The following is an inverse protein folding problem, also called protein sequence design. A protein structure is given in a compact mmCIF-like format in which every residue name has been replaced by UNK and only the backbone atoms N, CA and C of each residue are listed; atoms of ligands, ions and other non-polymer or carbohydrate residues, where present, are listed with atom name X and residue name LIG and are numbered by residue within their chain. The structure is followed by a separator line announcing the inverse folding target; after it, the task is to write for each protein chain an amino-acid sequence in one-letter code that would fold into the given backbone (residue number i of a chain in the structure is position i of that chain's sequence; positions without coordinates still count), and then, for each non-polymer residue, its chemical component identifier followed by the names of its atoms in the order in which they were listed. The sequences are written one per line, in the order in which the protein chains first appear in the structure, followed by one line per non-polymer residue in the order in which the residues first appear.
data_IF_049107872545
#
_entry.id   IF_049107872545
#
_cell.length_a   1.000
_cell.length_b   1.000
_cell.length_c   1.000
_cell.angle_alpha   90.00
_cell.angle_beta   90.00
_cell.angle_gamma   90.00
#
_symmetry.space_group_name_H-M   'P 1'
#
loop_
_entity.id
_entity.type
_entity.pdbx_description
1 polymer ?
#
# COMPACT_ATOMS: atom_id res chain seq x y z
N UNK A 1 1.63 -18.18 -13.74
CA UNK A 1 0.28 -17.17 -13.29
C UNK A 1 0.97 -15.74 -13.31
N UNK A 2 0.62 -14.52 -13.70
CA UNK A 2 0.85 -13.73 -13.48
C UNK A 2 -0.27 -12.69 -12.11
N UNK A 3 0.70 -11.99 -11.53
CA UNK A 3 0.00 -12.05 -10.70
C UNK A 3 -0.04 -10.28 -10.52
N UNK A 4 -1.20 -9.62 -9.80
CA UNK A 4 -1.17 -8.41 -10.10
C UNK A 4 -1.97 -8.01 -8.83
N UNK A 5 -1.42 -6.47 -8.59
CA UNK A 5 -2.52 -5.85 -7.20
C UNK A 5 -3.81 -4.88 -8.43
N UNK A 6 -4.89 -5.33 -7.38
CA UNK A 6 -5.92 -3.97 -8.66
C UNK A 6 -6.12 -2.84 -7.48
N UNK A 7 -5.97 -1.93 -8.41
CA UNK A 7 -6.45 -0.71 -7.28
C UNK A 7 -7.48 0.11 -7.71
N UNK A 8 -8.22 -0.14 -8.80
CA UNK A 8 -9.38 0.13 -9.66
C UNK A 8 -10.23 -0.96 -10.22
N UNK A 9 -11.43 -0.19 -10.75
CA UNK A 9 -12.54 -1.24 -11.46
C UNK A 9 -11.56 -1.97 -12.56
N UNK A 10 -11.11 -1.20 -13.12
CA UNK A 10 -9.85 -1.19 -14.70
C UNK A 10 -8.54 -1.55 -14.64
N UNK A 11 -7.56 -0.83 -13.29
CA UNK A 11 -6.47 -0.83 -13.27
C UNK A 11 -5.67 -1.59 -12.48
N UNK A 12 -4.76 -2.21 -12.71
CA UNK A 12 -3.71 -3.21 -12.33
C UNK A 12 -2.38 -2.83 -12.06
N UNK A 13 -1.47 -3.38 -11.28
CA UNK A 13 -0.60 -2.92 -10.94
C UNK A 13 0.07 -4.39 -11.13
N UNK A 14 0.74 -4.58 -12.29
CA UNK A 14 2.07 -6.18 -12.77
C UNK A 14 2.37 -6.15 -11.99
N UNK A 15 3.00 -7.34 -10.57
CA UNK A 15 3.87 -8.36 -9.76
C UNK A 15 4.54 -9.04 -11.04
N UNK A 16 5.78 -8.85 -11.15
CA UNK A 16 6.82 -9.96 -12.10
C UNK A 16 7.08 -11.60 -11.59
N UNK A 17 7.47 -12.46 -11.79
CA UNK A 17 7.81 -13.55 -11.96
C UNK A 17 9.10 -13.23 -10.70
N UNK A 18 8.88 -13.54 -9.81
CA UNK A 18 9.54 -13.78 -8.43
C UNK A 18 11.01 -14.91 -8.28
N UNK A 19 10.34 -15.69 -8.99
CA UNK A 19 11.14 -17.34 -8.96
C UNK A 19 12.77 -17.12 -9.11
N UNK A 20 13.35 -17.43 -7.93
CA UNK A 20 14.67 -17.50 -7.89
C UNK A 20 15.30 -16.34 -7.75
N UNK A 21 14.30 -15.33 -6.75
CA UNK A 21 14.67 -14.20 -6.07
C UNK A 21 14.19 -14.10 -4.86
N UNK A 22 13.51 -15.18 -4.03
CA UNK A 22 13.03 -14.88 -2.50
C UNK A 22 13.97 -15.03 -1.61
N UNK A 23 15.59 -15.53 -1.98
CA UNK A 23 16.43 -15.55 -1.25
C UNK A 23 16.75 -13.80 -0.74
N UNK A 24 16.76 -12.80 -1.45
CA UNK A 24 17.15 -11.67 -1.70
C UNK A 24 15.67 -10.64 -1.19
N UNK A 25 14.55 -11.27 -0.42
CA UNK A 25 13.83 -10.91 -0.09
C UNK A 25 13.73 -9.90 0.91
N UNK A 26 13.38 -8.83 1.58
CA UNK A 26 13.98 -7.65 3.10
C UNK A 26 12.44 -7.65 3.48
N UNK A 27 12.38 -8.16 4.59
CA UNK A 27 11.05 -7.95 5.69
C UNK A 27 10.74 -6.34 5.84
N UNK A 28 9.92 -6.16 5.59
CA UNK A 28 9.28 -5.04 5.81
C UNK A 28 8.47 -3.64 6.54
N UNK A 29 7.65 -5.04 7.98
CA UNK A 29 6.78 -5.39 8.23
C UNK A 29 6.65 -3.85 9.20
N UNK A 30 8.40 -3.90 10.22
CA UNK A 30 8.80 -3.14 11.10
C UNK A 30 8.15 -1.40 10.27
N UNK A 31 8.74 -1.34 9.01
CA UNK A 31 8.32 0.00 8.49
C UNK A 31 6.97 0.37 7.96
N UNK A 32 5.68 -0.73 8.15
CA UNK A 32 4.13 -0.43 7.83
C UNK A 32 3.65 -0.04 9.36
N UNK A 33 4.59 -0.22 10.57
CA UNK A 33 3.60 -0.14 11.82
C UNK A 33 2.84 1.22 11.81
N UNK A 34 3.55 2.35 11.11
CA UNK A 34 2.98 4.18 11.72
C UNK A 34 1.28 3.73 10.70
N UNK A 35 1.51 3.17 9.70
CA UNK A 35 0.34 3.09 8.45
C UNK A 35 -0.46 1.50 9.29
N UNK A 36 -0.43 1.16 10.26
CA UNK A 36 -1.72 0.16 10.77
C UNK A 36 -3.26 0.48 10.79
N UNK A 37 -3.49 1.67 11.25
CA UNK A 37 -4.35 2.15 10.92
C UNK A 37 -5.18 2.50 9.41
N UNK A 38 -4.32 2.41 8.52
CA UNK A 38 -4.70 2.60 7.11
C UNK A 38 -5.06 1.34 6.52
N UNK A 39 -3.46 0.34 6.73
CA UNK A 39 -4.18 -0.86 6.08
C UNK A 39 -5.40 -1.61 6.81
N UNK A 40 -5.83 -1.38 8.57
CA UNK A 40 -7.14 -1.59 8.75
C UNK A 40 -8.35 -1.34 8.29
N UNK A 41 -8.23 0.28 7.73
CA UNK A 41 -9.48 0.52 7.32
C UNK A 41 -9.33 0.19 5.51
N UNK A 42 -8.53 -0.38 5.07
CA UNK A 42 -8.92 -0.80 3.64
C UNK A 42 -9.04 -2.18 3.57
N UNK A 43 -8.99 -2.96 4.76
CA UNK A 43 -8.81 -4.39 4.52
C UNK A 43 -10.15 -4.49 5.09
N UNK A 44 -10.71 -5.53 3.81
CA UNK A 44 -12.28 -5.68 3.73
C UNK A 44 -12.80 -6.96 4.36
N UNK A 45 -12.90 -8.06 3.24
CA UNK A 45 -14.11 -9.26 3.21
C UNK A 45 -12.87 -10.31 3.66
N UNK A 46 -11.92 -10.49 3.62
CA UNK A 46 -10.93 -11.36 4.22
C UNK A 46 -9.94 -10.98 5.20
N UNK A 47 -9.14 -11.87 5.99
CA UNK A 47 -8.13 -11.45 6.45
C UNK A 47 -6.62 -11.71 5.41
N UNK A 48 -5.85 -10.23 5.84
CA UNK A 48 -5.04 -10.67 4.90
C UNK A 48 -3.88 -11.82 5.10
N UNK A 49 -4.18 -12.32 6.23
CA UNK A 49 -3.55 -13.76 6.30
C UNK A 49 -3.91 -14.88 5.53
N UNK A 50 -4.98 -14.60 4.48
CA UNK A 50 -5.27 -15.45 3.89
C UNK A 50 -5.47 -15.11 2.40
N UNK A 51 -5.91 -13.87 2.16
CA UNK A 51 -5.69 -13.18 0.62
C UNK A 51 -4.61 -12.33 0.70
N UNK A 52 -3.90 -11.95 1.49
CA UNK A 52 -3.11 -11.08 0.78
C UNK A 52 -3.24 -9.51 0.82
N UNK A 53 -2.65 -9.33 -0.28
CA UNK A 53 -3.01 -8.14 -0.89
C UNK A 53 -4.15 -7.75 -1.19
N UNK A 54 -4.71 -9.16 -1.71
CA UNK A 54 -6.34 -9.12 -1.92
C UNK A 54 -7.31 -9.44 -1.20
N UNK A 55 -7.22 -9.13 0.33
CA UNK A 55 -7.82 -8.81 1.24
C UNK A 55 -8.26 -7.09 1.19
N UNK A 56 -7.29 -6.46 0.87
CA UNK A 56 -7.54 -4.87 0.88
C UNK A 56 -8.51 -4.39 -0.39
N UNK A 57 -9.11 -3.40 -0.74
CA UNK A 57 -9.74 -2.41 -1.43
C UNK A 57 -8.73 -1.21 -1.44
N UNK A 58 -8.11 -1.37 -2.80
CA UNK A 58 -7.57 -0.02 -2.77
C UNK A 58 -7.84 0.86 -3.68
N UNK A 59 -8.76 1.06 -4.11
CA UNK A 59 -9.66 2.10 -5.03
C UNK A 59 -9.40 3.56 -4.14
N UNK A 60 -9.89 4.33 -5.25
CA UNK A 60 -9.78 5.91 -4.90
C UNK A 60 -10.69 5.87 -3.78
N UNK A 61 -11.56 5.83 -4.19
CA UNK A 61 -13.26 5.47 -3.15
C UNK A 61 -12.87 5.52 -2.12
N UNK A 62 -12.31 3.65 -1.71
CA UNK A 62 -12.07 2.95 -0.56
C UNK A 62 -11.00 4.01 0.24
N UNK A 63 -10.05 4.30 -0.83
CA UNK A 63 -8.90 5.18 0.29
C UNK A 63 -9.41 6.44 0.16
N UNK A 64 -10.48 7.37 0.13
CA UNK A 64 -11.13 8.92 0.34
C UNK A 64 -12.03 8.35 1.38
N UNK A 65 -12.36 7.01 1.84
CA UNK A 65 -13.56 6.94 2.42
C UNK A 65 -12.78 6.34 3.99
N UNK A 66 -11.45 5.89 3.90
CA UNK A 66 -10.39 5.66 4.73
C UNK A 66 -9.67 7.39 5.46
N UNK A 67 -9.84 7.87 4.25
CA UNK A 67 -8.90 9.21 4.62
C UNK A 67 -9.96 10.03 5.38
N UNK A 68 -11.84 10.16 5.40
CA UNK A 68 -11.96 10.79 6.46
C UNK A 68 -12.21 10.29 7.59
N UNK A 69 -11.63 9.21 8.06
CA UNK A 69 -12.01 8.44 9.24
C UNK A 69 -10.61 8.62 10.06
N UNK A 70 -9.94 8.67 8.99
CA UNK A 70 -8.11 9.12 9.20
C UNK A 70 -7.54 10.33 9.36
N UNK A 71 -6.47 10.49 9.68
CA UNK A 71 -6.35 12.19 9.09
C UNK A 71 -5.28 11.63 7.80
N UNK A 72 -5.70 12.24 6.75
CA UNK A 72 -5.12 11.51 5.93
C UNK A 72 -3.99 12.72 4.93
N UNK A 73 -3.59 13.51 5.82
CA UNK A 73 -2.53 14.77 5.66
C UNK A 73 -1.46 13.25 6.35
N UNK A 74 -1.56 13.53 7.71
CA UNK A 74 -0.30 12.58 8.54
C UNK A 74 0.01 11.14 7.44
N UNK A 75 -1.20 10.28 7.22
CA UNK A 75 -1.25 9.30 6.37
C UNK A 75 -0.39 9.50 4.86
N UNK A 76 -0.94 10.14 4.01
CA UNK A 76 0.06 10.75 3.34
C UNK A 76 1.35 11.29 3.67
N UNK A 77 2.02 11.87 4.27
CA UNK A 77 3.22 12.26 5.05
C UNK A 77 3.82 10.55 5.30
N UNK A 78 3.20 9.57 6.03
CA UNK A 78 4.18 8.43 6.61
C UNK A 78 4.05 7.52 4.85
N UNK A 79 3.60 7.64 4.07
CA UNK A 79 3.48 6.93 2.84
C UNK A 79 4.76 7.13 2.15
N UNK A 80 5.04 8.95 2.13
CA UNK A 80 6.17 9.46 1.77
C UNK A 80 7.33 8.77 2.37
N UNK A 81 7.50 9.07 3.89
CA UNK A 81 8.24 7.93 4.58
C UNK A 81 8.68 6.52 4.08
N UNK A 82 7.55 5.65 4.09
CA UNK A 82 7.86 4.68 3.80
C UNK A 82 8.62 4.16 2.32
N UNK A 83 7.91 4.59 1.44
CA UNK A 83 8.79 5.27 -0.25
C UNK A 83 9.97 5.21 0.24
N UNK A 84 10.53 6.43 0.76
CA UNK A 84 11.72 6.88 0.91
C UNK A 84 12.44 6.04 1.48
N UNK A 85 12.00 5.11 2.98
CA UNK A 85 12.67 3.98 3.67
C UNK A 85 12.95 2.47 2.87
N UNK A 86 12.01 2.12 2.15
CA UNK A 86 12.11 1.31 0.90
C UNK A 86 13.25 1.36 0.12
N UNK A 87 13.05 2.56 -0.73
CA UNK A 87 14.30 2.83 -1.52
C UNK A 87 15.47 2.78 -1.18
N UNK A 88 15.47 3.20 0.06
CA UNK A 88 16.34 3.06 0.89
C UNK A 88 17.79 1.71 1.09
N UNK A 89 16.54 0.80 1.02
CA UNK A 89 17.20 -1.18 1.58
C UNK A 89 17.84 -1.54 0.32
N UNK A 90 17.94 -0.82 -0.43
CA UNK A 90 18.49 -1.43 -2.19
C UNK A 90 18.15 -2.86 -2.59
N UNK A 91 17.05 -2.83 -2.30
CA UNK A 91 16.25 -4.54 -2.49
C UNK A 91 15.26 -4.52 -3.64
N UNK A 92 15.35 -5.48 -5.11
CA UNK A 92 14.34 -6.28 -5.46
C UNK A 92 13.14 -6.01 -5.07
N UNK A 93 13.42 -7.41 -3.61
CA UNK A 93 11.70 -7.95 -3.28
C UNK A 93 11.95 -7.61 -1.85
N UNK A 94 10.42 -7.79 -1.82
CA UNK A 94 10.10 -7.28 -0.25
C UNK A 94 8.66 -8.38 0.14
N UNK A 95 9.30 -8.88 1.63
CA UNK A 95 8.36 -9.51 2.10
C UNK A 95 7.70 -8.93 3.11
N UNK A 96 6.32 -9.17 2.91
CA UNK A 96 5.83 -9.03 4.39
C UNK A 96 4.20 -10.21 4.69
N UNK A 97 4.80 -9.95 6.39
CA UNK A 97 3.92 -11.15 6.96
C UNK A 97 2.41 -10.68 7.34
N UNK A 98 2.76 -9.31 7.40
CA UNK A 98 1.49 -8.22 7.56
C UNK A 98 0.69 -8.42 6.71
N UNK A 99 1.25 -7.95 5.37
CA UNK A 99 0.19 -7.96 3.85
C UNK A 99 0.20 -9.44 3.84
N UNK A 100 0.78 -10.51 4.24
CA UNK A 100 1.29 -11.72 3.66
C UNK A 100 1.46 -11.92 1.88
N UNK A 101 2.59 -11.18 1.83
CA UNK A 101 3.27 -10.81 0.51
C UNK A 101 4.51 -11.05 0.14
N UNK A 102 4.97 -11.90 -0.93
CA UNK A 102 6.47 -11.71 -1.57
C UNK A 102 5.88 -10.79 -2.93
N UNK A 103 6.75 -9.69 -3.49
CA UNK A 103 6.48 -8.40 -4.34
C UNK A 103 7.81 -7.80 -4.69
N UNK A 104 7.46 -7.78 -5.89
CA UNK A 104 9.13 -7.01 -6.52
C UNK A 104 8.89 -5.49 -6.02
N UNK A 105 10.07 -4.81 -5.88
CA UNK A 105 10.16 -3.13 -5.10
C UNK A 105 9.06 -2.55 -6.20
N UNK A 106 9.30 -2.55 -7.55
CA UNK A 106 8.82 -1.56 -8.44
C UNK A 106 7.14 -2.13 -8.01
N UNK A 107 6.28 -3.00 -8.18
CA UNK A 107 5.04 -2.81 -7.85
C UNK A 107 4.64 -2.79 -6.39
N UNK A 108 5.30 -2.75 -5.61
CA UNK A 108 5.04 -2.27 -3.86
C UNK A 108 5.55 -0.96 -4.23
N UNK A 109 6.31 -0.37 -4.70
CA UNK A 109 6.42 1.53 -4.61
C UNK A 109 5.38 1.92 -5.67
N UNK A 110 4.86 1.31 -6.61
CA UNK A 110 3.34 1.50 -7.45
C UNK A 110 2.29 1.86 -6.39
N UNK A 111 2.44 0.80 -5.40
CA UNK A 111 1.05 0.77 -5.21
C UNK A 111 1.00 1.44 -3.99
N UNK A 112 2.88 1.91 -3.00
CA UNK A 112 2.56 2.90 -2.18
C UNK A 112 2.49 4.75 -2.91
N UNK A 113 2.54 4.53 -4.15
CA UNK A 113 2.92 5.97 -4.64
C UNK A 113 1.06 6.12 -5.24
N UNK A 114 -0.06 5.52 -5.41
CA UNK A 114 -1.16 5.29 -5.78
C UNK A 114 -1.57 5.86 -4.26
N UNK A 115 -1.64 4.88 -3.25
CA UNK A 115 -2.45 5.49 -1.65
C UNK A 115 -1.95 6.94 -1.61
N UNK A 116 -0.46 6.96 -1.88
CA UNK A 116 0.18 8.27 -1.26
C UNK A 116 -0.52 9.37 -2.17
N UNK A 117 -0.69 9.26 -2.99
CA UNK A 117 -1.61 10.08 -4.18
C UNK A 117 -3.06 10.90 -3.91
N UNK A 118 -3.96 9.26 -3.60
CA UNK A 118 -5.21 9.31 -3.12
C UNK A 118 -5.34 9.88 -1.73
N UNK A 119 -4.61 9.71 -0.55
CA UNK A 119 -4.53 10.38 -0.11
C UNK A 119 -4.11 11.78 0.22
N UNK A 120 -3.24 12.53 -0.22
CA UNK A 120 -2.85 13.79 -0.48
C UNK A 120 -3.88 14.52 -1.14
N UNK A 121 -4.80 13.81 -2.24
CA UNK A 121 -6.06 14.49 -2.76
C UNK A 121 -6.91 14.47 -1.57
N UNK A 122 -7.38 13.39 -0.98
CA UNK A 122 -8.02 13.54 -0.08
C UNK A 122 -7.69 14.69 1.14
N UNK A 123 -6.38 14.55 1.73
CA UNK A 123 -6.34 15.80 2.45
C UNK A 123 -6.41 17.45 1.67
N UNK A 124 -6.10 17.48 0.64
CA UNK A 124 -6.69 18.88 0.30
C UNK A 124 -8.37 19.36 0.34
N UNK A 125 -8.84 18.44 0.05
CA UNK A 125 -10.07 17.96 -0.17
C UNK A 125 -10.84 18.56 1.25
N UNK A 126 -10.26 18.18 2.07
CA UNK A 126 -10.92 18.34 3.59
C UNK A 126 -10.77 19.96 4.14
N UNK A 127 -9.37 20.20 3.90
CA UNK A 127 -9.47 21.56 4.47
C UNK A 127 -10.11 22.61 3.47
N UNK A 128 -11.21 22.39 2.68
CA UNK A 128 -11.72 23.40 1.74
C UNK A 128 -13.61 23.77 2.43
N UNK A 129 -13.92 22.70 3.54
CA UNK A 129 -14.74 22.48 4.06
C UNK A 129 -14.56 23.38 5.56
N UNK A 130 -13.49 23.41 6.06
CA UNK A 130 -13.43 24.03 7.32
C UNK A 130 -12.92 25.79 7.36
N UNK A 131 -13.07 26.73 6.22
CA UNK A 131 -13.41 28.10 5.99
C UNK A 131 -15.02 28.66 6.27
#
# INVERSE_FOLDING_TARGET
MRKAISIGTEQWINVIDLTGHYDRAIEIDPLLVQLEPMWAALETHCVAECCGLDAFDFTPEAVAHAGARLDAAVVCANLGELRSSIAALGTDVLVSTRLNSYVDYTAFDRLISHLQTCFCQTASHGNQHRA
#
